data_IF_328867095063
#
_entry.id   IF_328867095063
#
_cell.length_a   1.000
_cell.length_b   1.000
_cell.length_c   1.000
_cell.angle_alpha   90.00
_cell.angle_beta   90.00
_cell.angle_gamma   90.00
#
_symmetry.space_group_name_H-M   'P 1'
#
loop_
_entity.id
_entity.type
_entity.pdbx_description
1 polymer ?
#
# COMPACT_ATOMS: atom_id res chain seq x y z
N UNK A 1 26.41 34.76 10.95
CA UNK A 1 26.04 34.17 9.06
C UNK A 1 27.13 32.96 9.25
N UNK A 2 26.86 32.07 9.01
CA UNK A 2 27.74 30.70 8.70
C UNK A 2 28.39 30.09 7.61
N UNK A 3 27.98 30.96 6.48
CA UNK A 3 28.52 30.91 5.03
C UNK A 3 29.43 31.73 4.96
N UNK A 4 29.87 33.13 6.14
CA UNK A 4 30.90 34.15 5.75
C UNK A 4 31.89 33.24 6.68
N UNK A 5 31.61 32.36 7.82
CA UNK A 5 32.72 31.31 8.91
C UNK A 5 33.14 30.37 7.72
N UNK A 6 32.34 29.89 7.27
CA UNK A 6 32.91 28.95 6.07
C UNK A 6 34.07 28.94 5.19
N UNK A 7 33.98 30.12 4.29
CA UNK A 7 34.63 31.11 3.51
C UNK A 7 35.95 31.72 4.72
N UNK A 8 36.34 31.50 5.74
CA UNK A 8 37.24 31.99 6.56
C UNK A 8 37.63 30.97 7.00
N UNK A 9 37.18 29.89 7.41
CA UNK A 9 37.51 28.23 7.49
C UNK A 9 38.90 28.35 6.15
N UNK A 10 37.72 27.55 5.37
CA UNK A 10 38.63 27.88 3.97
C UNK A 10 39.82 28.11 3.51
N UNK A 11 39.86 29.56 4.19
CA UNK A 11 40.97 30.69 3.78
C UNK A 11 41.67 30.35 4.34
N UNK A 12 41.75 29.99 5.77
CA UNK A 12 42.76 29.41 7.18
C UNK A 12 43.26 28.18 6.59
N UNK A 13 42.59 27.20 6.10
CA UNK A 13 42.82 25.64 5.85
C UNK A 13 43.82 25.89 4.53
N UNK A 14 43.80 27.01 3.58
CA UNK A 14 44.77 26.89 2.28
C UNK A 14 45.89 27.62 2.94
N UNK A 15 45.90 28.66 4.02
CA UNK A 15 46.83 29.31 4.74
C UNK A 15 47.92 27.78 5.22
N UNK A 16 47.40 27.85 5.88
CA UNK A 16 48.03 26.28 6.78
C UNK A 16 48.49 25.24 6.00
N UNK A 17 48.01 24.90 4.89
CA UNK A 17 48.44 23.68 3.96
C UNK A 17 49.06 24.56 2.82
N UNK A 18 49.21 25.37 2.70
CA UNK A 18 50.35 26.26 1.78
C UNK A 18 52.11 26.59 2.84
N UNK A 19 51.91 26.11 4.30
CA UNK A 19 52.92 26.49 4.57
C UNK A 19 53.18 27.69 5.24
N UNK A 20 52.07 28.95 5.22
CA UNK A 20 52.23 30.26 5.91
C UNK A 20 52.32 29.96 7.14
N UNK A 21 52.53 29.24 8.10
CA UNK A 21 52.61 29.06 9.42
C UNK A 21 54.08 28.69 9.32
N UNK A 22 54.54 29.85 10.86
CA UNK A 22 55.78 29.90 11.02
C UNK A 22 56.22 30.90 12.17
N UNK A 23 57.18 31.42 12.90
CA UNK A 23 57.37 31.31 14.06
C UNK A 23 57.42 32.82 14.68
N UNK A 24 56.89 33.63 13.11
CA UNK A 24 56.96 34.72 13.50
C UNK A 24 55.30 35.18 13.33
N UNK A 25 54.37 34.05 12.48
CA UNK A 25 52.85 33.86 12.38
C UNK A 25 52.37 33.03 13.23
N UNK A 26 52.98 32.46 13.61
CA UNK A 26 52.25 31.46 14.47
C UNK A 26 50.95 31.41 15.65
N UNK A 27 51.28 33.01 16.59
CA UNK A 27 50.49 33.40 16.92
C UNK A 27 49.08 33.57 16.54
N UNK A 28 48.99 34.42 15.65
CA UNK A 28 47.81 34.48 14.90
C UNK A 28 47.23 33.69 14.54
N UNK A 29 47.70 32.53 13.55
CA UNK A 29 47.42 31.19 13.18
C UNK A 29 46.37 30.35 14.44
N UNK A 30 47.54 30.45 16.03
CA UNK A 30 46.66 30.11 17.23
C UNK A 30 45.65 30.53 17.13
N UNK A 31 45.41 31.88 17.34
CA UNK A 31 44.09 32.47 17.74
C UNK A 31 42.66 32.19 16.76
N UNK A 32 42.88 32.29 15.33
CA UNK A 32 42.42 31.76 14.86
C UNK A 32 41.57 30.59 14.49
N UNK A 33 42.67 29.51 15.04
CA UNK A 33 42.39 28.51 14.88
C UNK A 33 41.57 28.26 16.87
N UNK A 34 42.06 29.07 17.96
CA UNK A 34 40.90 29.39 18.84
C UNK A 34 39.64 29.45 18.40
N UNK A 35 39.79 30.53 17.75
CA UNK A 35 38.07 30.86 17.21
C UNK A 35 37.45 29.79 16.35
N UNK A 36 37.92 28.92 15.64
CA UNK A 36 37.34 27.52 14.86
C UNK A 36 36.91 26.74 16.03
N UNK A 37 37.65 26.96 16.92
CA UNK A 37 37.23 25.48 18.03
C UNK A 37 36.13 26.19 19.10
N UNK A 38 35.95 27.83 18.96
CA UNK A 38 34.92 28.47 19.88
C UNK A 38 33.38 27.70 18.80
N UNK A 39 33.50 27.73 17.77
CA UNK A 39 32.52 27.32 16.36
C UNK A 39 32.01 26.15 16.83
N UNK A 40 32.99 25.24 17.30
CA UNK A 40 32.46 23.30 17.65
C UNK A 40 31.87 23.42 18.80
N UNK A 41 31.87 24.53 20.13
CA UNK A 41 31.04 24.26 21.06
C UNK A 41 29.86 24.80 20.87
N UNK A 42 29.50 25.80 19.78
CA UNK A 42 28.13 26.79 19.60
C UNK A 42 27.40 25.41 18.63
N UNK A 43 28.12 24.94 18.01
CA UNK A 43 27.98 23.70 16.85
C UNK A 43 27.21 22.70 17.81
N UNK A 44 28.40 22.40 18.82
CA UNK A 44 27.72 21.10 20.13
C UNK A 44 26.00 21.46 20.86
N UNK A 45 26.10 23.20 21.01
CA UNK A 45 24.81 23.24 21.76
C UNK A 45 24.01 23.34 20.63
N UNK A 46 23.70 24.35 20.06
CA UNK A 46 23.08 24.06 18.53
C UNK A 46 22.69 22.87 18.27
N UNK A 47 23.15 21.68 18.05
CA UNK A 47 22.56 20.33 18.20
C UNK A 47 22.00 19.87 19.14
N UNK A 48 22.56 19.83 20.45
CA UNK A 48 21.39 19.93 21.61
C UNK A 48 20.52 20.51 21.42
N UNK A 49 20.33 21.34 21.58
CA UNK A 49 19.09 22.66 20.81
C UNK A 49 17.74 22.04 19.96
N UNK A 50 18.61 21.67 19.14
CA UNK A 50 17.60 21.06 17.68
C UNK A 50 17.34 19.52 18.66
N UNK A 51 17.96 18.58 19.20
CA UNK A 51 17.73 17.56 19.13
C UNK A 51 16.26 17.63 20.82
N UNK A 52 16.73 18.45 21.80
CA UNK A 52 15.39 19.08 22.35
C UNK A 52 14.37 19.33 22.04
N UNK A 53 14.27 20.33 20.93
CA UNK A 53 13.41 20.70 20.03
C UNK A 53 12.41 19.74 19.58
N UNK A 54 13.60 18.36 18.76
CA UNK A 54 12.63 17.39 18.41
C UNK A 54 11.41 16.64 19.80
N UNK A 55 12.31 16.46 20.41
CA UNK A 55 11.92 15.68 21.25
C UNK A 55 10.79 16.40 21.95
N UNK A 56 10.65 17.96 22.17
CA UNK A 56 9.28 18.57 22.13
C UNK A 56 7.89 17.99 21.44
N UNK A 57 8.37 18.03 19.97
CA UNK A 57 8.18 18.05 19.33
C UNK A 57 6.98 16.72 19.10
N UNK A 58 7.73 15.51 19.13
CA UNK A 58 7.46 14.51 19.34
C UNK A 58 6.65 14.03 20.96
N UNK A 59 6.49 14.91 21.45
CA UNK A 59 5.79 14.58 22.98
C UNK A 59 4.35 15.58 22.01
N UNK A 60 4.49 16.70 21.60
CA UNK A 60 3.53 17.44 21.57
C UNK A 60 2.51 16.57 20.25
N UNK A 61 3.40 15.47 19.63
CA UNK A 61 2.49 14.96 18.38
C UNK A 61 2.00 13.87 19.00
N UNK A 62 2.24 13.02 20.09
CA UNK A 62 1.85 12.25 21.20
C UNK A 62 0.77 11.96 21.93
N UNK A 63 0.25 13.79 22.36
CA UNK A 63 -0.25 14.28 22.97
C UNK A 63 -1.71 14.66 22.18
N UNK A 64 -1.32 15.24 21.30
CA UNK A 64 -2.42 15.58 20.03
C UNK A 64 -3.11 14.14 19.43
N UNK A 65 -2.05 13.24 19.47
CA UNK A 65 -2.67 11.65 18.69
C UNK A 65 -3.46 11.01 19.96
N UNK A 66 -3.15 10.71 21.25
CA UNK A 66 -3.89 10.61 22.07
C UNK A 66 -5.29 11.11 22.04
N UNK A 67 -5.26 12.75 22.25
CA UNK A 67 -6.55 13.31 21.95
C UNK A 67 -7.85 12.86 20.97
N UNK A 68 -6.78 12.63 19.75
CA UNK A 68 -7.88 12.17 18.92
C UNK A 68 -8.25 11.10 18.72
N UNK A 69 -7.25 10.09 19.39
CA UNK A 69 -8.48 8.90 19.74
C UNK A 69 -9.28 8.67 20.98
N UNK A 70 -9.29 9.29 21.74
CA UNK A 70 -10.13 9.62 22.97
C UNK A 70 -11.13 9.82 22.20
N UNK A 71 -11.17 11.10 21.08
CA UNK A 71 -12.95 11.79 19.93
C UNK A 71 -13.10 10.37 19.62
N UNK A 72 -12.03 9.38 18.30
CA UNK A 72 -13.15 8.52 18.22
C UNK A 72 -13.79 7.53 19.09
N UNK A 73 -12.97 7.22 20.02
CA UNK A 73 -13.38 6.51 21.49
C UNK A 73 -15.17 7.12 21.85
N UNK A 74 -15.45 8.35 21.97
CA UNK A 74 -16.76 8.93 22.01
C UNK A 74 -17.18 8.59 20.63
N UNK A 75 -16.61 8.70 20.09
CA UNK A 75 -17.92 8.58 18.64
C UNK A 75 -17.96 7.74 18.47
N UNK A 76 -17.36 6.42 18.50
CA UNK A 76 -17.39 4.85 18.76
C UNK A 76 -18.51 4.31 19.74
N UNK A 77 -18.43 5.33 21.01
CA UNK A 77 -19.84 4.89 21.87
C UNK A 77 -20.89 5.19 21.90
N UNK A 78 -21.02 6.30 20.65
CA UNK A 78 -21.80 6.59 19.98
C UNK A 78 -22.67 5.49 19.61
N UNK A 79 -22.22 5.10 18.01
CA UNK A 79 -22.98 3.93 17.57
C UNK A 79 -22.95 2.93 17.79
N UNK A 80 -22.43 2.19 19.29
CA UNK A 80 -22.34 1.21 19.96
C UNK A 80 -23.92 1.55 20.71
N UNK A 81 -23.94 2.53 21.35
CA UNK A 81 -24.95 2.86 22.24
C UNK A 81 -26.66 3.19 20.98
N UNK A 82 -26.54 3.74 19.91
CA UNK A 82 -27.17 3.86 18.61
C UNK A 82 -27.51 2.16 17.97
N UNK A 83 -26.74 1.38 18.30
CA UNK A 83 -26.85 -0.37 18.09
C UNK A 83 -27.53 -0.77 19.45
N UNK A 84 -27.91 -0.50 20.71
CA UNK A 84 -28.42 -0.94 21.01
C UNK A 84 -30.42 -1.22 20.94
N UNK A 85 -31.10 -1.81 21.67
CA UNK A 85 -32.35 -2.11 21.12
C UNK A 85 -33.24 -1.14 21.00
N UNK A 86 -33.31 -0.57 22.56
CA UNK A 86 -33.47 0.69 22.58
C UNK A 86 -34.18 2.04 21.78
N UNK A 87 -32.47 2.02 21.05
CA UNK A 87 -32.69 3.12 20.45
C UNK A 87 -32.85 2.63 18.72
N UNK A 88 -32.13 1.38 18.60
CA UNK A 88 -31.75 0.44 16.93
C UNK A 88 -33.41 0.45 16.41
N UNK A 89 -34.53 0.34 17.24
CA UNK A 89 -35.41 -0.14 17.03
C UNK A 89 -36.28 1.05 16.30
N UNK A 90 -35.79 2.37 16.90
CA UNK A 90 -36.40 3.92 16.08
C UNK A 90 -36.10 4.22 14.53
N UNK A 91 -34.61 3.50 14.29
CA UNK A 91 -33.98 3.67 12.99
C UNK A 91 -34.68 3.18 12.01
N UNK A 92 -34.59 3.49 10.78
CA UNK A 92 -34.80 2.70 9.48
C UNK A 92 -33.98 1.26 8.89
N UNK A 93 -34.43 0.76 8.04
CA UNK A 93 -33.49 -0.31 8.09
C UNK A 93 -32.23 0.03 7.27
N UNK A 94 -32.31 1.33 6.34
CA UNK A 94 -31.22 1.82 5.68
C UNK A 94 -30.53 2.91 6.90
N UNK A 95 -30.76 3.63 7.93
CA UNK A 95 -29.57 3.66 8.88
C UNK A 95 -29.30 3.21 9.46
N UNK A 96 -29.97 2.07 9.99
CA UNK A 96 -29.09 0.43 10.50
C UNK A 96 -27.78 0.13 9.90
N UNK A 97 -28.38 0.46 8.85
CA UNK A 97 -26.99 -0.16 7.68
C UNK A 97 -25.92 0.08 7.77
N UNK A 98 -26.48 2.06 7.28
CA UNK A 98 -25.60 2.97 7.59
C UNK A 98 -24.53 3.36 8.84
N UNK A 99 -25.33 3.30 9.90
CA UNK A 99 -24.77 3.33 11.52
C UNK A 99 -23.99 1.75 11.40
N UNK A 100 -24.16 0.80 11.28
CA UNK A 100 -22.85 -0.41 11.30
C UNK A 100 -21.57 0.17 10.96
N UNK A 101 -22.08 0.21 9.00
CA UNK A 101 -20.87 0.89 8.45
C UNK A 101 -20.24 1.78 8.97
N UNK A 102 -20.73 2.76 9.39
CA UNK A 102 -19.62 3.93 10.50
C UNK A 102 -18.83 3.56 11.64
N UNK A 103 -19.33 2.86 12.34
CA UNK A 103 -19.01 2.47 13.18
C UNK A 103 -18.01 1.12 12.93
N UNK A 104 -18.34 0.14 12.19
CA UNK A 104 -16.80 -0.09 11.08
C UNK A 104 -15.89 0.24 11.10
N UNK A 105 -15.71 1.13 10.56
CA UNK A 105 -15.23 2.10 9.67
C UNK A 105 -14.10 3.24 10.56
N UNK A 106 -15.22 3.58 11.55
CA UNK A 106 -14.95 4.26 12.56
C UNK A 106 -13.15 3.72 14.12
N UNK A 107 -13.82 2.54 14.28
CA UNK A 107 -13.09 1.23 15.23
C UNK A 107 -12.09 0.84 14.16
N UNK A 108 -11.98 1.02 12.83
CA UNK A 108 -10.95 0.92 12.00
C UNK A 108 -9.52 1.66 11.84
N UNK A 109 -10.15 3.13 11.61
CA UNK A 109 -9.55 4.07 11.68
C UNK A 109 -8.70 4.46 12.89
N UNK A 110 -9.56 4.17 14.34
CA UNK A 110 -9.09 4.28 15.54
C UNK A 110 -8.06 3.56 16.02
N UNK A 111 -8.21 1.71 15.82
CA UNK A 111 -7.22 0.81 15.85
C UNK A 111 -6.00 1.29 14.96
N UNK A 112 -5.93 1.79 13.65
CA UNK A 112 -5.09 2.26 12.97
C UNK A 112 -3.96 3.47 13.81
N UNK A 113 -4.34 4.39 14.27
CA UNK A 113 -4.07 5.37 14.88
C UNK A 113 -3.44 5.15 16.69
N UNK A 114 -4.10 3.85 17.01
CA UNK A 114 -4.04 3.33 18.39
C UNK A 114 -2.53 2.49 18.07
N UNK A 115 -2.31 1.75 17.06
CA UNK A 115 -1.03 0.79 16.50
C UNK A 115 -0.28 2.02 16.72
N UNK A 116 -0.09 3.31 15.74
CA UNK A 116 0.74 4.27 15.61
C UNK A 116 1.38 4.96 16.97
N UNK A 117 0.15 4.43 17.49
CA UNK A 117 0.80 5.91 19.27
C UNK A 117 1.35 4.20 20.28
N UNK A 118 0.89 2.95 19.53
CA UNK A 118 1.78 2.19 20.54
C UNK A 118 3.57 1.73 19.46
N UNK A 119 3.40 1.74 18.57
CA UNK A 119 4.45 2.15 17.91
C UNK A 119 5.81 2.67 18.38
N UNK A 120 5.52 4.04 18.74
CA UNK A 120 6.14 5.57 18.82
C UNK A 120 6.41 5.28 20.62
N UNK A 121 5.52 4.52 21.17
CA UNK A 121 6.10 4.07 22.56
C UNK A 121 7.22 3.16 22.79
N UNK A 122 6.82 1.80 22.01
CA UNK A 122 8.02 0.62 22.02
C UNK A 122 9.11 1.30 21.61
N UNK A 123 9.52 2.42 20.39
CA UNK A 123 11.05 2.76 20.14
C UNK A 123 11.51 3.83 21.20
N UNK A 124 10.70 4.38 21.84
CA UNK A 124 11.16 5.12 23.06
C UNK A 124 11.69 4.32 24.24
N UNK A 125 10.96 3.15 24.75
CA UNK A 125 11.51 2.06 25.97
C UNK A 125 12.57 1.27 25.62
N UNK A 126 13.31 1.44 24.15
CA UNK A 126 14.28 1.14 23.77
C UNK A 126 15.76 1.89 23.61
N UNK A 127 15.62 3.31 23.53
CA UNK A 127 16.47 4.21 24.10
C UNK A 127 16.73 4.49 25.45
N UNK A 128 16.58 4.02 26.45
CA UNK A 128 16.64 4.61 27.68
C UNK A 128 17.58 3.59 28.84
N UNK A 129 18.76 2.91 27.72
CA UNK A 129 19.08 1.55 28.52
C UNK A 129 21.02 2.28 28.29
N UNK A 130 21.01 3.26 29.39
CA UNK A 130 22.86 3.29 29.66
C UNK A 130 22.73 4.77 30.29
N UNK A 131 23.19 4.52 31.98
CA UNK A 131 23.82 5.55 32.21
C UNK A 131 23.86 5.34 33.52
N UNK A 132 24.61 4.37 34.22
CA UNK A 132 25.11 4.14 36.03
C UNK A 132 26.33 5.21 35.88
N UNK A 133 26.07 6.19 36.72
CA UNK A 133 26.97 6.87 37.00
C UNK A 133 27.57 6.46 38.61
N UNK A 134 28.91 5.67 38.98
CA UNK A 134 29.69 5.60 40.50
C UNK A 134 30.78 6.63 40.51
N UNK A 135 30.93 7.48 41.85
CA UNK A 135 31.78 7.72 42.55
C UNK A 135 32.78 7.67 43.68
N UNK A 136 33.99 7.43 42.98
CA UNK A 136 35.06 6.70 44.37
C UNK A 136 35.81 8.17 45.39
N UNK A 137 35.52 7.87 46.50
CA UNK A 137 36.01 8.05 47.40
C UNK A 137 36.23 7.29 48.93
N UNK A 138 37.50 6.87 49.52
CA UNK A 138 38.21 7.00 50.69
C UNK A 138 38.70 6.02 51.06
N UNK A 139 39.80 5.51 50.99
CA UNK A 139 41.10 4.41 51.28
C UNK A 139 41.54 5.09 52.94
N UNK A 140 41.20 3.90 54.28
CA UNK A 140 42.20 4.17 55.30
C UNK A 140 41.46 3.11 56.60
N UNK A 141 41.01 2.16 56.00
CA UNK A 141 40.99 1.19 57.60
C UNK A 141 41.05 -0.25 56.88
N UNK A 142 42.74 0.11 56.32
CA UNK A 142 42.88 -1.13 55.53
C UNK A 142 43.31 -2.04 55.05
N UNK A 143 42.63 -2.94 56.80
CA UNK A 143 43.52 -4.52 56.54
C UNK A 143 42.20 -5.48 57.39
N UNK A 144 41.89 -5.01 57.90
CA UNK A 144 40.45 -5.94 58.53
C UNK A 144 39.24 -5.31 57.90
N UNK A 145 39.26 -4.04 57.39
CA UNK A 145 38.01 -3.38 56.55
C UNK A 145 38.42 -3.68 55.17
N UNK A 146 39.66 -4.14 54.72
CA UNK A 146 39.78 -4.58 53.61
C UNK A 146 39.52 -5.98 53.17
N UNK A 147 39.61 -6.81 54.42
CA UNK A 147 39.09 -8.64 54.28
C UNK A 147 37.53 -8.26 54.56
N UNK A 148 37.41 -7.41 55.35
CA UNK A 148 35.36 -7.64 55.22
C UNK A 148 35.14 -6.78 53.84
N UNK A 149 35.54 -5.69 53.59
CA UNK A 149 35.38 -5.33 52.09
C UNK A 149 35.24 -6.27 50.91
N UNK A 150 36.51 -7.44 51.13
CA UNK A 150 37.02 -8.22 49.92
C UNK A 150 35.46 -9.43 50.44
N UNK A 151 35.59 -9.98 51.58
CA UNK A 151 33.84 -10.43 51.51
C UNK A 151 32.87 -10.30 51.21
N UNK A 152 32.70 -8.97 51.31
CA UNK A 152 31.55 -8.31 51.53
C UNK A 152 30.87 -7.76 49.39
N UNK A 153 32.52 -7.77 48.73
CA UNK A 153 32.57 -7.48 47.60
C UNK A 153 32.33 -8.90 47.08
N UNK A 154 33.03 -10.29 47.22
CA UNK A 154 32.83 -11.36 46.99
C UNK A 154 30.99 -12.25 47.14
N UNK A 155 30.69 -11.66 48.15
CA UNK A 155 29.28 -12.57 48.24
C UNK A 155 28.41 -11.16 47.50
N UNK A 156 28.54 -9.67 47.20
CA UNK A 156 27.85 -8.76 46.23
C UNK A 156 28.02 -9.67 45.12
N UNK A 157 29.38 -10.41 44.44
CA UNK A 157 29.34 -10.89 43.22
C UNK A 157 28.74 -11.97 42.78
N UNK A 158 28.75 -12.57 44.57
CA UNK A 158 28.06 -14.51 44.17
C UNK A 158 26.44 -14.05 44.26
N UNK A 159 25.62 -12.84 44.87
CA UNK A 159 24.49 -12.12 45.24
C UNK A 159 24.00 -11.92 43.53
N UNK A 160 24.99 -11.04 43.11
CA UNK A 160 24.89 -10.54 41.51
C UNK A 160 24.99 -11.99 40.83
N UNK A 161 25.81 -12.92 40.41
CA UNK A 161 25.77 -14.13 40.13
C UNK A 161 24.40 -15.27 39.94
N UNK A 162 24.11 -15.03 41.67
CA UNK A 162 22.73 -15.45 41.96
C UNK A 162 21.65 -14.71 40.83
N UNK A 163 21.43 -14.03 40.92
CA UNK A 163 20.07 -13.02 39.79
C UNK A 163 20.75 -13.28 38.60
N UNK A 164 21.63 -13.30 38.08
CA UNK A 164 22.07 -13.60 36.76
C UNK A 164 21.77 -14.97 36.46
N UNK A 165 21.99 -15.71 37.40
CA UNK A 165 21.39 -17.25 36.94
C UNK A 165 19.87 -17.39 36.77
N UNK A 166 18.92 -16.45 37.95
CA UNK A 166 17.96 -16.55 38.10
C UNK A 166 17.83 -16.02 36.86
N UNK A 167 18.06 -15.14 36.23
CA UNK A 167 17.49 -14.25 35.05
C UNK A 167 17.55 -15.72 33.41
N UNK A 168 18.90 -15.67 33.47
CA UNK A 168 18.98 -16.77 32.60
C UNK A 168 18.05 -18.31 32.95
N UNK A 169 17.62 -18.83 34.02
CA UNK A 169 16.80 -19.61 34.70
C UNK A 169 15.36 -18.98 34.01
N UNK A 170 15.09 -17.86 34.03
CA UNK A 170 14.17 -17.32 33.81
C UNK A 170 13.81 -17.10 31.89
N UNK A 171 15.14 -16.55 31.23
CA UNK A 171 14.73 -16.39 30.23
C UNK A 171 14.63 -18.13 29.70
N UNK A 172 15.36 -19.27 29.69
CA UNK A 172 15.39 -20.48 29.30
C UNK A 172 13.77 -20.93 29.56
N UNK A 173 12.96 -20.42 30.61
CA UNK A 173 12.02 -21.56 31.35
C UNK A 173 10.64 -20.41 29.78
N UNK A 174 11.00 -18.96 30.09
CA UNK A 174 10.15 -18.20 28.61
C UNK A 174 10.65 -18.72 27.08
N UNK A 175 11.89 -19.12 26.97
CA UNK A 175 12.17 -19.70 25.65
C UNK A 175 11.76 -21.18 25.79
N UNK A 176 11.52 -22.12 26.60
CA UNK A 176 10.85 -23.53 26.25
C UNK A 176 9.18 -23.18 26.02
N UNK A 177 8.68 -22.15 26.91
CA UNK A 177 7.13 -22.04 26.55
C UNK A 177 7.13 -21.37 25.24
N UNK A 178 7.74 -20.18 24.83
CA UNK A 178 7.18 -19.71 23.27
C UNK A 178 7.90 -20.96 22.27
N UNK A 179 8.50 -21.90 22.28
CA UNK A 179 8.40 -22.89 21.32
C UNK A 179 8.24 -23.48 21.77
N UNK A 180 7.65 -24.21 22.52
CA UNK A 180 5.96 -25.02 22.80
C UNK A 180 4.87 -24.55 22.34
N UNK A 181 4.59 -23.08 22.79
CA UNK A 181 3.35 -21.99 22.20
C UNK A 181 3.57 -22.14 20.86
N UNK A 182 5.05 -21.52 20.30
CA UNK A 182 5.00 -21.15 18.39
C UNK A 182 4.55 -22.83 17.79
N UNK A 183 4.89 -23.77 18.11
CA UNK A 183 5.04 -24.94 17.69
C UNK A 183 3.48 -25.30 17.45
N UNK A 184 2.82 -24.92 18.50
CA UNK A 184 1.50 -25.83 18.84
C UNK A 184 0.00 -24.74 18.02
N UNK A 185 0.62 -23.28 18.19
CA UNK A 185 -0.35 -22.80 17.11
C UNK A 185 -0.21 -22.54 16.01
N UNK A 186 0.90 -22.68 15.63
CA UNK A 186 1.18 -22.44 13.92
C UNK A 186 0.84 -24.69 13.63
N UNK A 187 0.96 -25.23 14.12
CA UNK A 187 0.11 -26.52 13.91
C UNK A 187 -1.08 -26.53 13.54
N UNK A 188 -1.79 -25.89 14.62
CA UNK A 188 -2.67 -25.99 14.67
C UNK A 188 -3.36 -25.05 13.41
N UNK A 189 -2.89 -24.17 13.78
CA UNK A 189 -3.37 -22.73 12.34
C UNK A 189 -3.07 -23.35 10.85
N UNK A 190 -2.32 -23.79 10.90
CA UNK A 190 -1.79 -24.71 9.20
C UNK A 190 -2.67 -25.96 9.43
N UNK A 191 -3.29 -26.72 10.35
CA UNK A 191 -4.64 -27.55 10.39
C UNK A 191 -5.79 -27.16 9.75
N UNK A 192 -6.00 -25.80 10.57
CA UNK A 192 -7.60 -25.40 10.34
C UNK A 192 -7.68 -24.63 8.61
N UNK A 193 -6.42 -23.75 7.95
CA UNK A 193 -6.29 -23.50 6.82
C UNK A 193 -6.12 -24.84 5.87
N UNK A 194 -5.38 -26.33 6.66
CA UNK A 194 -6.02 -27.49 5.67
C UNK A 194 -6.84 -27.81 5.45
N UNK A 195 -7.83 -27.91 6.60
CA UNK A 195 -9.45 -28.79 6.42
C UNK A 195 -10.25 -27.32 5.53
N UNK A 196 -9.72 -26.08 5.54
CA UNK A 196 -10.76 -24.83 4.73
C UNK A 196 -10.28 -25.25 3.42
N UNK A 197 -8.95 -25.24 3.19
CA UNK A 197 -8.35 -25.89 1.95
C UNK A 197 -9.62 -27.19 1.20
N UNK A 198 -9.28 -28.19 1.71
CA UNK A 198 -9.67 -29.45 1.61
C UNK A 198 -11.34 -28.97 1.46
N UNK A 199 -11.69 -28.25 2.33
CA UNK A 199 -13.80 -28.06 2.61
C UNK A 199 -13.54 -27.31 0.92
N UNK A 200 -12.84 -26.47 0.45
CA UNK A 200 -12.90 -25.47 -0.47
C UNK A 200 -12.77 -26.21 -1.97
N UNK A 201 -11.72 -27.49 -1.96
CA UNK A 201 -11.75 -28.43 -3.07
C UNK A 201 -12.34 -29.58 -3.22
N UNK A 202 -13.48 -29.61 -1.72
CA UNK A 202 -14.71 -30.87 -2.51
C UNK A 202 -15.37 -29.81 -2.90
N UNK A 203 -16.10 -28.55 -2.35
CA UNK A 203 -16.78 -28.08 -3.24
C UNK A 203 -16.86 -27.63 -3.93
N UNK A 204 -15.40 -27.44 -4.70
CA UNK A 204 -15.11 -26.94 -5.89
C UNK A 204 -14.83 -28.04 -7.32
N UNK A 205 -14.89 -29.53 -6.59
CA UNK A 205 -15.26 -30.75 -7.27
C UNK A 205 -16.93 -31.20 -7.49
N UNK A 206 -17.28 -30.80 -6.27
CA UNK A 206 -18.92 -31.25 -6.69
C UNK A 206 -19.61 -30.06 -7.78
N UNK A 207 -18.71 -28.93 -7.97
CA UNK A 207 -19.45 -27.95 -8.73
C UNK A 207 -19.02 -28.28 -10.10
N UNK A 208 -17.68 -28.72 -10.62
CA UNK A 208 -17.35 -29.18 -11.66
C UNK A 208 -18.04 -30.59 -12.23
N UNK A 209 -18.50 -31.49 -11.54
CA UNK A 209 -19.80 -32.41 -11.74
C UNK A 209 -20.77 -32.28 -11.93
N UNK A 210 -21.35 -31.06 -11.34
CA UNK A 210 -22.97 -30.54 -11.27
C UNK A 210 -22.42 -29.65 -13.09
N UNK A 211 -21.76 -29.62 -13.49
CA UNK A 211 -21.09 -28.68 -14.63
C UNK A 211 -20.99 -29.51 -16.27
N UNK A 212 -20.39 -30.81 -15.46
CA UNK A 212 -20.33 -31.45 -16.25
C UNK A 212 -21.87 -32.37 -17.07
N UNK A 213 -22.95 -31.89 -15.68
CA UNK A 213 -24.01 -32.89 -16.17
C UNK A 213 -24.97 -31.96 -17.29
N UNK A 214 -24.70 -30.80 -16.33
CA UNK A 214 -25.31 -29.34 -17.31
C UNK A 214 -25.03 -29.39 -18.74
N UNK A 215 -23.72 -29.65 -19.27
CA UNK A 215 -23.22 -29.57 -20.12
C UNK A 215 -23.29 -30.80 -20.95
N UNK A 216 -23.86 -32.21 -20.72
CA UNK A 216 -24.34 -33.43 -20.76
C UNK A 216 -25.87 -33.65 -21.77
N UNK A 217 -26.56 -32.19 -20.70
CA UNK A 217 -27.71 -32.45 -20.64
C UNK A 217 -27.97 -31.34 -22.16
N UNK A 218 -27.79 -29.97 -22.22
CA UNK A 218 -27.56 -28.84 -23.29
C UNK A 218 -27.10 -29.78 -24.62
N UNK A 219 -25.99 -30.66 -24.71
CA UNK A 219 -25.60 -31.44 -25.61
C UNK A 219 -26.79 -32.15 -26.44
N UNK A 220 -27.66 -33.03 -25.39
CA UNK A 220 -28.55 -33.78 -26.05
C UNK A 220 -29.76 -32.76 -26.68
N UNK A 221 -30.32 -31.64 -25.85
CA UNK A 221 -30.96 -30.46 -25.87
C UNK A 221 -30.63 -30.25 -27.22
N UNK A 222 -29.35 -29.63 -27.67
CA UNK A 222 -29.05 -29.39 -29.02
C UNK A 222 -28.75 -30.53 -30.03
N UNK A 223 -29.01 -31.97 -29.78
CA UNK A 223 -28.91 -32.66 -30.81
C UNK A 223 -30.37 -32.81 -31.50
N UNK A 224 -31.40 -32.62 -30.23
CA UNK A 224 -33.03 -32.37 -30.29
C UNK A 224 -33.39 -31.23 -31.09
N UNK A 225 -32.72 -30.81 -31.19
CA UNK A 225 -32.99 -29.24 -31.98
C UNK A 225 -32.51 -29.54 -33.28
N UNK A 226 -31.15 -29.95 -33.41
CA UNK A 226 -30.87 -30.52 -34.70
C UNK A 226 -31.98 -31.52 -35.52
N UNK A 227 -32.42 -32.21 -35.12
CA UNK A 227 -33.13 -33.19 -35.84
C UNK A 227 -34.55 -32.47 -36.22
N UNK A 228 -35.04 -31.77 -35.57
CA UNK A 228 -36.33 -31.29 -35.46
C UNK A 228 -36.07 -29.99 -36.26
N UNK A 229 -34.75 -29.34 -36.66
CA UNK A 229 -34.30 -28.26 -37.67
C UNK A 229 -34.74 -29.33 -39.40
N UNK A 230 -33.96 -30.37 -39.25
CA UNK A 230 -33.98 -31.00 -40.55
C UNK A 230 -34.87 -31.53 -40.69
N UNK A 231 -36.10 -31.70 -40.04
CA UNK A 231 -37.70 -32.32 -40.07
C UNK A 231 -38.70 -31.40 -40.66
N UNK A 232 -38.20 -30.16 -40.20
CA UNK A 232 -38.69 -28.43 -40.87
C UNK A 232 -38.08 -28.64 -42.31
N UNK A 233 -36.89 -28.28 -42.18
CA UNK A 233 -36.30 -28.32 -43.79
C UNK A 233 -36.78 -29.40 -44.68
N UNK A 234 -36.98 -30.57 -44.12
CA UNK A 234 -37.81 -31.71 -45.59
C UNK A 234 -39.08 -31.16 -45.89
N UNK A 235 -39.86 -30.55 -44.18
CA UNK A 235 -41.12 -30.38 -44.65
C UNK A 235 -41.07 -28.98 -46.13
N UNK A 236 -40.34 -28.30 -45.09
CA UNK A 236 -40.19 -27.06 -45.88
C UNK A 236 -39.96 -26.99 -47.96
N UNK A 237 -38.98 -28.17 -47.63
CA UNK A 237 -38.68 -28.89 -49.27
C UNK A 237 -39.81 -29.32 -49.74
N UNK A 238 -40.39 -30.34 -49.19
CA UNK A 238 -42.00 -30.89 -49.43
C UNK A 238 -42.64 -29.89 -49.97
N UNK A 239 -42.89 -28.70 -49.35
CA UNK A 239 -44.05 -27.53 -49.55
C UNK A 239 -43.72 -26.70 -50.79
N UNK A 240 -42.48 -26.50 -51.07
CA UNK A 240 -41.35 -25.98 -52.25
C UNK A 240 -41.75 -26.91 -53.40
N UNK A 241 -41.78 -27.74 -53.44
CA UNK A 241 -42.05 -28.99 -54.63
C UNK A 241 -43.47 -28.76 -54.83
N UNK A 242 -44.55 -28.83 -53.90
CA UNK A 242 -45.80 -28.42 -53.52
C UNK A 242 -46.18 -27.14 -54.17
N UNK A 243 -45.60 -26.27 -54.44
CA UNK A 243 -45.15 -24.74 -54.74
C UNK A 243 -44.88 -24.59 -56.10
N UNK A 244 -44.08 -25.63 -56.50
CA UNK A 244 -43.28 -25.47 -58.03
C UNK A 244 -43.97 -26.42 -58.55
N UNK A 245 -45.03 -27.37 -58.21
CA UNK A 245 -45.89 -28.19 -58.98
C UNK A 245 -47.24 -27.38 -59.51
N UNK A 246 -47.36 -26.36 -58.14
CA UNK A 246 -48.67 -25.72 -58.71
C UNK A 246 -48.37 -24.31 -59.01
N UNK A 247 -46.73 -24.16 -59.36
CA UNK A 247 -46.20 -23.04 -60.07
C UNK A 247 -46.18 -23.63 -61.59
N UNK A 248 -46.24 -24.34 -62.21
CA UNK A 248 -46.81 -24.83 -63.64
C UNK A 248 -47.71 -24.34 -64.10
N UNK A 249 -48.76 -23.23 -63.25
CA UNK A 249 -49.70 -22.39 -64.08
C UNK A 249 -48.55 -21.21 -62.93
N UNK A 250 -48.69 -20.30 -64.37
CA UNK A 250 -47.59 -18.65 -63.99
C UNK A 250 -46.43 -18.66 -63.70
N UNK A 251 -45.58 -18.40 -64.70
CA UNK A 251 -44.36 -17.82 -64.76
C UNK A 251 -44.41 -16.77 -64.55
N UNK A 252 -43.80 -16.06 -63.91
CA UNK A 252 -43.16 -14.63 -64.00
C UNK A 252 -41.88 -13.93 -62.81
N UNK A 253 -40.35 -13.67 -63.36
CA UNK A 253 -39.50 -12.45 -62.85
C UNK A 253 -39.39 -12.30 -62.29
N UNK A 254 -37.52 -12.45 -62.12
CA UNK A 254 -36.64 -11.51 -61.59
C UNK A 254 -36.99 -10.17 -60.63
N UNK A 255 -35.76 -9.89 -59.86
CA UNK A 255 -34.17 -10.23 -59.73
C UNK A 255 -33.70 -9.02 -58.72
N UNK A 256 -32.25 -8.83 -58.32
CA UNK A 256 -31.40 -7.82 -57.80
C UNK A 256 -31.81 -6.89 -56.47
N UNK A 257 -30.93 -6.65 -55.52
CA UNK A 257 -29.39 -6.78 -55.23
C UNK A 257 -29.03 -4.94 -55.66
N UNK A 258 -27.96 -5.00 -53.98
CA UNK A 258 -27.69 -3.85 -53.81
C UNK A 258 -26.17 -3.53 -54.22
N UNK A 259 -25.54 -2.21 -54.29
CA UNK A 259 -24.02 -2.35 -54.32
C UNK A 259 -23.75 -1.50 -53.24
N UNK A 260 -22.37 -1.84 -52.86
CA UNK A 260 -21.73 -1.60 -51.76
C UNK A 260 -20.36 -0.81 -52.71
N UNK A 261 -19.38 -0.08 -52.40
CA UNK A 261 -18.27 0.66 -51.79
C UNK A 261 -17.55 1.64 -51.56
N UNK A 262 -16.60 1.96 -50.80
CA UNK A 262 -15.38 2.74 -51.20
C UNK A 262 -14.64 2.39 -49.55
N UNK A 263 -13.28 2.32 -49.61
CA UNK A 263 -12.55 2.07 -49.10
C UNK A 263 -11.56 3.37 -48.74
N UNK A 264 -11.13 3.81 -47.79
CA UNK A 264 -10.20 5.13 -47.67
C UNK A 264 -8.96 4.88 -46.49
N UNK A 265 -8.04 5.00 -46.18
CA UNK A 265 -6.66 4.56 -45.50
C UNK A 265 -7.47 4.59 -43.89
N UNK A 266 -7.47 3.78 -42.88
CA UNK A 266 -7.87 3.88 -41.51
C UNK A 266 -6.58 4.08 -41.23
N UNK A 267 -5.62 4.74 -41.04
CA UNK A 267 -4.76 5.79 -39.61
C UNK A 267 -5.53 5.15 -38.23
N UNK A 268 -5.40 4.78 -36.88
CA UNK A 268 -6.01 5.00 -35.78
C UNK A 268 -5.66 6.39 -35.26
N UNK A 269 -4.85 7.01 -35.97
CA UNK A 269 -4.14 8.56 -35.46
C UNK A 269 -4.37 9.42 -36.78
N UNK A 270 -4.91 10.48 -36.49
CA UNK A 270 -5.64 11.47 -37.93
C UNK A 270 -4.81 12.88 -37.54
N UNK A 271 -3.82 13.54 -36.74
CA UNK A 271 -3.78 14.20 -36.71
C UNK A 271 -2.02 14.01 -36.07
N UNK A 272 -1.17 15.31 -36.18
CA UNK A 272 0.00 15.22 -35.28
C UNK A 272 -0.03 15.40 -33.52
N UNK A 273 -1.35 16.44 -33.76
CA UNK A 273 -1.26 16.66 -32.18
C UNK A 273 -2.15 15.74 -31.39
N UNK A 274 -2.79 14.32 -31.91
CA UNK A 274 -3.27 13.26 -31.66
C UNK A 274 -1.68 12.32 -31.12
N UNK A 275 -0.63 12.57 -31.88
CA UNK A 275 0.20 11.58 -31.39
C UNK A 275 1.11 12.18 -30.27
N UNK A 276 1.25 13.50 -30.52
CA UNK A 276 1.73 14.27 -29.27
C UNK A 276 0.48 14.18 -27.88
N UNK A 277 -0.63 14.24 -27.93
CA UNK A 277 -1.59 13.77 -26.98
C UNK A 277 -1.28 11.83 -26.47
N UNK A 278 -1.00 11.38 -27.70
CA UNK A 278 -0.48 9.80 -27.21
C UNK A 278 0.24 9.57 -26.83
N UNK A 279 1.59 10.22 -26.94
CA UNK A 279 2.65 10.44 -26.50
C UNK A 279 2.40 10.82 -24.80
N UNK A 280 2.15 11.80 -24.54
CA UNK A 280 1.88 12.57 -23.41
C UNK A 280 1.31 12.09 -22.18
N UNK A 281 -0.33 11.37 -22.80
CA UNK A 281 -0.98 10.21 -22.22
C UNK A 281 -0.42 9.00 -21.63
N UNK A 282 0.91 8.40 -22.55
CA UNK A 282 1.34 7.10 -23.06
C UNK A 282 2.57 7.48 -21.51
N UNK A 283 3.61 8.43 -21.41
CA UNK A 283 4.06 8.77 -20.34
C UNK A 283 3.56 9.03 -18.62
N UNK A 284 2.59 9.52 -19.03
CA UNK A 284 1.84 10.09 -17.70
C UNK A 284 0.86 8.64 -17.23
N UNK A 285 0.36 7.41 -18.18
CA UNK A 285 -0.04 6.57 -17.60
C UNK A 285 0.97 5.31 -17.18
N UNK A 286 2.23 5.23 -17.97
CA UNK A 286 3.65 4.57 -17.38
C UNK A 286 3.76 4.85 -16.20
N UNK A 287 3.62 5.95 -15.39
CA UNK A 287 3.78 5.72 -14.04
C UNK A 287 2.88 5.64 -12.93
N UNK A 288 1.52 5.17 -13.19
CA UNK A 288 0.38 4.98 -13.13
C UNK A 288 -0.09 3.60 -12.80
N UNK A 289 0.51 2.58 -11.77
CA UNK A 289 0.59 0.95 -12.22
C UNK A 289 -1.01 0.54 -11.93
N UNK A 290 -2.15 1.73 -11.19
CA UNK A 290 -3.53 1.25 -10.99
C UNK A 290 -4.19 1.93 -12.11
N UNK A 291 -3.79 2.57 -12.92
CA UNK A 291 -4.40 3.29 -14.24
C UNK A 291 -4.97 4.76 -13.48
N UNK A 292 -5.56 5.71 -14.67
CA UNK A 292 -6.01 6.91 -14.27
C UNK A 292 -7.56 7.10 -14.78
N UNK A 293 -8.74 7.73 -13.54
CA UNK A 293 -9.76 8.41 -14.49
C UNK A 293 -9.25 9.43 -15.32
N UNK A 294 -10.29 9.35 -16.10
CA UNK A 294 -10.65 10.64 -16.91
C UNK A 294 -10.26 12.03 -17.14
N UNK A 295 -10.89 12.13 -15.83
CA UNK A 295 -11.11 13.39 -15.24
C UNK A 295 -9.47 13.92 -14.86
N UNK A 296 -9.00 12.94 -14.05
CA UNK A 296 -7.44 13.15 -13.05
C UNK A 296 -6.55 13.55 -14.66
N UNK A 297 -6.32 12.49 -15.64
CA UNK A 297 -6.11 12.47 -17.30
C UNK A 297 -6.02 14.25 -17.79
N UNK A 298 -7.23 14.68 -17.92
CA UNK A 298 -7.55 15.73 -18.50
C UNK A 298 -7.63 16.83 -17.66
N UNK A 299 -7.07 16.75 -16.32
CA UNK A 299 -6.57 17.62 -15.33
C UNK A 299 -5.25 17.67 -15.62
N UNK A 300 -4.52 16.71 -15.56
CA UNK A 300 -3.27 16.68 -15.90
C UNK A 300 -2.54 17.73 -17.47
N UNK A 301 -3.61 17.29 -18.47
CA UNK A 301 -3.39 17.87 -19.59
C UNK A 301 -3.75 19.10 -20.35
N UNK A 302 -4.93 19.72 -19.23
CA UNK A 302 -5.13 20.56 -19.23
C UNK A 302 -4.63 22.00 -18.20
N UNK A 303 -3.46 21.48 -17.78
CA UNK A 303 -2.04 22.27 -17.42
C UNK A 303 -0.67 22.61 -18.30
N UNK A 304 -0.61 21.91 -19.38
CA UNK A 304 -0.29 21.79 -20.62
C UNK A 304 -0.93 22.40 -21.55
N UNK A 305 -1.99 22.59 -21.59
CA UNK A 305 -2.92 23.16 -22.78
C UNK A 305 -4.18 23.31 -22.35
N UNK A 306 -5.00 24.49 -22.32
CA UNK A 306 -6.24 24.67 -21.52
C UNK A 306 -7.68 24.38 -23.08
N UNK A 307 -6.91 24.58 -24.15
CA UNK A 307 -7.74 23.90 -24.96
C UNK A 307 -7.79 22.71 -24.70
N UNK A 308 -7.54 21.24 -24.35
CA UNK A 308 -7.76 20.42 -24.04
C UNK A 308 -9.48 20.09 -23.99
N UNK A 309 -10.08 19.51 -24.60
CA UNK A 309 -11.67 18.61 -24.09
C UNK A 309 -11.39 17.58 -23.72
N UNK A 310 -12.10 17.09 -23.00
CA UNK A 310 -12.39 15.90 -22.26
C UNK A 310 -13.01 14.66 -23.45
N UNK A 311 -14.19 14.63 -24.03
CA UNK A 311 -14.26 14.47 -24.91
C UNK A 311 -13.61 14.07 -26.05
N UNK A 312 -12.46 14.98 -26.50
CA UNK A 312 -11.81 14.63 -27.62
C UNK A 312 -10.47 13.29 -27.26
N UNK A 313 -10.16 13.49 -25.67
CA UNK A 313 -8.95 12.88 -25.05
C UNK A 313 -9.64 10.96 -25.07
N UNK A 314 -11.20 11.14 -24.58
CA UNK A 314 -12.03 10.14 -24.61
C UNK A 314 -12.07 9.28 -25.82
N UNK A 315 -12.48 9.93 -26.93
CA UNK A 315 -12.48 9.46 -27.77
C UNK A 315 -11.15 8.70 -28.79
N UNK A 316 -10.11 9.76 -28.74
CA UNK A 316 -8.71 9.19 -28.80
C UNK A 316 -8.24 7.80 -28.12
N UNK A 317 -8.47 8.11 -26.92
CA UNK A 317 -7.87 6.66 -26.01
C UNK A 317 -9.05 5.43 -26.40
N UNK A 318 -10.22 5.34 -26.57
CA UNK A 318 -11.51 4.51 -26.89
C UNK A 318 -10.77 4.12 -28.25
N UNK A 319 -10.47 4.82 -29.13
CA UNK A 319 -10.00 4.70 -30.79
C UNK A 319 -8.86 3.49 -30.64
N UNK A 320 -7.82 3.86 -29.46
CA UNK A 320 -6.36 2.77 -29.57
C UNK A 320 -6.42 2.13 -28.48
N UNK A 321 -7.47 1.22 -28.71
CA UNK A 321 -7.36 -0.08 -28.19
C UNK A 321 -6.46 -0.77 -27.72
N UNK A 322 -4.82 -0.90 -28.47
CA UNK A 322 -4.15 -1.41 -28.28
C UNK A 322 -2.68 -0.95 -27.16
N UNK A 323 -3.09 0.52 -27.25
CA UNK A 323 -1.97 1.43 -26.13
C UNK A 323 -2.46 1.89 -25.18
N UNK A 324 -4.52 2.16 -24.89
CA UNK A 324 -4.51 2.23 -23.57
C UNK A 324 -6.27 0.88 -23.75
N UNK A 325 -6.36 0.86 -22.31
CA UNK A 325 -7.43 -0.27 -22.11
C UNK A 325 -8.06 0.72 -20.86
N UNK A 326 -9.56 0.61 -21.30
CA UNK A 326 -9.82 0.90 -19.80
C UNK A 326 -10.41 -0.16 -19.04
N UNK A 327 -10.43 -0.13 -17.94
CA UNK A 327 -10.75 -1.27 -16.63
C UNK A 327 -11.61 -0.59 -15.58
N UNK A 328 -12.65 -1.52 -15.23
CA UNK A 328 -13.02 -0.97 -13.79
C UNK A 328 -12.66 -1.53 -12.76
N UNK A 329 -12.32 -0.20 -12.28
CA UNK A 329 -11.28 -0.85 -10.83
C UNK A 329 -12.13 -0.26 -9.85
N UNK A 330 -12.20 -1.55 -8.58
CA UNK A 330 -13.07 -1.06 -6.91
C UNK A 330 -13.81 -2.40 -7.08
N UNK A 331 -14.84 -2.13 -6.02
CA UNK A 331 -15.65 -3.18 -5.73
C UNK A 331 -17.36 -2.29 -5.20
N UNK A 332 -18.02 -2.73 -5.37
CA UNK A 332 -19.97 -2.13 -5.50
C UNK A 332 -19.88 -0.53 -5.40
N UNK A 333 -19.74 0.32 -4.33
CA UNK A 333 -19.61 1.38 -4.55
C UNK A 333 -18.07 2.39 -5.19
N UNK A 334 -17.38 1.76 -4.75
CA UNK A 334 -16.34 2.05 -5.23
C UNK A 334 -15.61 1.80 -6.40
N UNK A 335 -16.70 1.42 -7.34
CA UNK A 335 -16.24 1.27 -8.73
C UNK A 335 -16.49 2.57 -9.64
N UNK A 336 -14.71 2.43 -10.11
CA UNK A 336 -14.45 3.34 -11.04
C UNK A 336 -13.57 3.44 -12.28
N UNK A 337 -14.15 3.88 -13.38
CA UNK A 337 -13.58 3.72 -14.66
C UNK A 337 -12.33 3.96 -14.96
N UNK A 338 -11.18 3.43 -15.12
CA UNK A 338 -9.81 3.79 -14.98
C UNK A 338 -8.63 3.32 -16.23
N UNK A 339 -8.19 4.17 -17.03
CA UNK A 339 -7.61 3.75 -17.95
C UNK A 339 -6.22 3.49 -17.88
N UNK A 340 -5.63 2.36 -18.17
CA UNK A 340 -4.18 2.21 -18.05
C UNK A 340 -3.57 2.09 -19.64
N UNK A 341 -2.17 2.10 -19.41
CA UNK A 341 -1.14 2.13 -20.80
C UNK A 341 -1.02 0.59 -21.09
N UNK A 342 -1.31 0.23 -21.64
CA UNK A 342 -1.25 -1.31 -22.48
C UNK A 342 -0.21 -1.74 -23.78
N UNK A 343 0.46 -0.42 -24.21
CA UNK A 343 1.21 -0.41 -25.44
C UNK A 343 2.31 -1.73 -25.05
N UNK A 344 2.87 -1.74 -24.53
CA UNK A 344 3.73 -3.18 -24.41
C UNK A 344 3.47 -4.41 -24.33
N UNK A 345 2.06 -4.52 -24.04
CA UNK A 345 1.20 -6.12 -23.81
C UNK A 345 1.15 -6.45 -25.43
N UNK A 346 1.09 -5.58 -25.89
CA UNK A 346 1.45 -6.32 -27.30
C UNK A 346 2.60 -6.77 -28.47
N UNK A 347 3.87 -6.28 -27.67
CA UNK A 347 5.29 -6.60 -27.72
C UNK A 347 5.85 -8.04 -27.12
N UNK A 348 4.60 -8.60 -26.40
CA UNK A 348 4.89 -9.80 -25.65
C UNK A 348 4.64 -11.19 -26.32
N UNK A 349 4.04 -10.70 -27.15
CA UNK A 349 3.21 -11.49 -28.31
C UNK A 349 3.70 -11.73 -29.63
N UNK A 350 4.88 -11.49 -29.99
CA UNK A 350 6.05 -11.83 -31.40
C UNK A 350 7.77 -12.41 -30.39
#
# INVERSE_FOLDING_TARGET
DDTKFLEAIQTLLTWIERGEVNRRTANNFYSMIQSANSHIRRLVNEKAAHEKEMEEAKEKFKLALSGILVQFEQIVAVYHSASKQKAWDHFTKAQRKNISVWCKQAEEIRNIHNDELMGIRREEEMEMSDEEIEDPSEMKETEESALVSQVEALKEENDSLRWQLDAYRNEVELLKQEQGKASRDEDTTKEQQMKLLQQALQGMQKHLLKVQEEYKKREAELEKVKEDKLKIETLLENLKEQENSMSRVCACSQEKEYPVEKTLSNSPVKSEREVLLVGIISTFLHVHPFGASIEYICSYLQRLDSKICTAEVEVLMTRLHNTFRQELSGVGASLEKRWKFCGFDGLKMT
#
